data_IF_452590036823
#
_entry.id   IF_452590036823
#
_cell.length_a   1.000
_cell.length_b   1.000
_cell.length_c   1.000
_cell.angle_alpha   90.00
_cell.angle_beta   90.00
_cell.angle_gamma   90.00
#
_symmetry.space_group_name_H-M   'P 1'
#
loop_
_entity.id
_entity.type
_entity.pdbx_description
1 polymer ?
#
# COMPACT_ATOMS: atom_id res chain seq x y z
N UNK A 1 72.51 27.99 24.99
CA UNK A 1 71.49 28.35 24.79
C UNK A 1 70.60 27.77 25.00
N UNK A 2 69.51 28.49 25.48
CA UNK A 2 68.11 27.39 25.66
C UNK A 2 67.28 26.96 25.33
N UNK A 3 67.00 25.75 25.58
CA UNK A 3 65.66 24.91 25.47
C UNK A 3 64.91 25.48 25.14
N UNK A 4 63.95 25.11 24.18
CA UNK A 4 62.48 25.78 23.84
C UNK A 4 61.55 24.23 23.08
N UNK A 5 61.02 23.85 24.25
CA UNK A 5 59.94 22.69 23.64
C UNK A 5 58.70 23.24 23.79
N UNK A 6 58.11 23.11 22.21
CA UNK A 6 56.79 23.47 22.02
C UNK A 6 55.70 22.53 22.50
N UNK A 7 55.43 22.12 23.46
CA UNK A 7 53.98 21.29 23.30
C UNK A 7 53.21 21.63 22.58
N UNK A 8 52.97 21.38 21.71
CA UNK A 8 51.19 21.06 20.85
C UNK A 8 50.47 20.24 21.42
N UNK A 9 49.90 21.06 22.20
CA UNK A 9 48.19 20.31 22.49
C UNK A 9 47.11 20.25 21.07
N UNK A 10 47.15 19.37 21.05
CA UNK A 10 45.70 19.08 19.66
C UNK A 10 44.45 18.50 20.48
N UNK A 11 43.24 19.77 20.88
CA UNK A 11 42.14 18.85 21.47
C UNK A 11 41.76 17.96 20.31
N UNK A 12 41.72 16.46 21.31
CA UNK A 12 41.13 15.68 21.49
C UNK A 12 39.84 16.41 21.14
N UNK A 13 38.63 16.37 19.90
CA UNK A 13 37.67 16.96 20.26
C UNK A 13 36.84 15.86 19.86
N UNK A 14 35.74 15.73 21.21
CA UNK A 14 34.94 14.30 21.12
C UNK A 14 33.35 14.44 20.40
N UNK A 15 33.87 13.88 19.43
CA UNK A 15 32.87 13.88 18.01
C UNK A 15 31.59 12.93 19.49
N UNK A 16 30.28 13.44 19.49
CA UNK A 16 29.13 12.76 20.44
C UNK A 16 28.64 11.59 18.99
N UNK A 17 29.24 10.27 19.69
CA UNK A 17 28.16 9.37 18.29
C UNK A 17 26.84 9.08 19.01
N UNK A 18 25.49 10.09 18.34
CA UNK A 18 24.29 9.96 18.12
C UNK A 18 23.97 8.97 17.43
N UNK A 19 23.59 8.11 17.97
CA UNK A 19 23.00 6.94 17.68
C UNK A 19 21.33 6.75 17.87
N UNK A 20 21.17 7.51 16.54
CA UNK A 20 19.46 7.91 16.35
C UNK A 20 18.75 6.22 16.16
N UNK A 21 18.44 5.52 17.10
CA UNK A 21 18.09 4.56 17.34
C UNK A 21 16.44 5.08 16.90
N UNK A 22 16.10 4.86 15.60
CA UNK A 22 14.93 5.02 14.56
C UNK A 22 13.81 3.40 14.40
N UNK A 23 12.71 3.45 15.64
CA UNK A 23 12.00 2.54 15.80
C UNK A 23 11.63 2.34 14.54
N UNK A 24 12.09 0.82 13.53
CA UNK A 24 11.34 0.69 12.22
C UNK A 24 10.14 -0.43 13.22
N UNK A 25 9.41 -0.02 12.70
CA UNK A 25 8.35 -0.77 12.62
C UNK A 25 8.07 -1.64 11.55
N UNK A 26 8.55 -3.04 11.72
CA UNK A 26 8.47 -4.24 10.61
C UNK A 26 6.83 -4.67 10.62
N UNK A 27 6.70 -4.76 9.58
CA UNK A 27 5.41 -5.06 9.14
C UNK A 27 4.78 -6.15 9.70
N UNK A 28 5.37 -7.26 10.01
CA UNK A 28 4.74 -8.62 10.92
C UNK A 28 4.49 -8.39 11.82
N UNK A 29 4.64 -7.65 12.48
CA UNK A 29 4.61 -6.95 14.03
C UNK A 29 3.97 -6.32 14.49
N UNK A 30 2.59 -6.40 13.11
CA UNK A 30 2.03 -5.39 13.40
C UNK A 30 0.13 -6.83 13.33
N UNK A 31 -0.26 -7.08 14.12
CA UNK A 31 -1.23 -7.98 14.14
C UNK A 31 -2.42 -8.16 14.12
N UNK A 32 -2.65 -6.75 13.11
CA UNK A 32 -4.14 -6.55 12.26
C UNK A 32 -3.56 -6.12 11.03
N UNK A 33 -2.35 -6.45 10.75
CA UNK A 33 -1.48 -6.00 9.09
C UNK A 33 -2.11 -7.56 8.74
N UNK A 34 -3.10 -7.99 7.41
CA UNK A 34 -3.52 -8.99 6.87
C UNK A 34 -2.51 -9.13 5.73
N UNK A 35 -1.96 -8.20 4.97
CA UNK A 35 -1.59 -8.51 3.68
C UNK A 35 -0.62 -6.68 3.35
N UNK A 36 0.97 -7.17 3.10
CA UNK A 36 1.43 -5.63 2.84
C UNK A 36 2.98 -6.29 1.52
N UNK A 37 2.34 -5.31 0.55
CA UNK A 37 3.26 -5.41 -0.74
C UNK A 37 4.09 -3.98 -0.60
N UNK A 38 5.39 -4.81 -0.81
CA UNK A 38 6.33 -3.26 -0.83
C UNK A 38 7.12 -3.22 -1.96
N UNK A 39 6.60 -4.49 -2.96
CA UNK A 39 7.33 -4.72 -4.60
C UNK A 39 8.37 -4.58 -4.57
N UNK A 40 9.40 -4.40 -3.42
CA UNK A 40 10.90 -5.16 -3.56
C UNK A 40 11.16 -6.50 -4.01
N UNK A 41 10.09 -7.05 -3.09
CA UNK A 41 10.94 -8.75 -2.96
C UNK A 41 9.85 -9.36 -3.81
N UNK A 42 10.31 -8.94 -5.51
CA UNK A 42 9.61 -9.87 -6.45
C UNK A 42 10.48 -10.88 -7.05
N UNK A 43 9.87 -11.95 -6.78
CA UNK A 43 10.94 -13.19 -7.40
C UNK A 43 9.90 -14.00 -8.44
N UNK A 44 10.44 -13.68 -10.20
CA UNK A 44 9.52 -14.04 -11.07
C UNK A 44 7.89 -13.46 -10.82
N UNK A 45 6.87 -14.23 -10.60
CA UNK A 45 5.67 -13.74 -10.17
C UNK A 45 4.83 -13.52 -9.28
N UNK A 46 5.74 -13.96 -8.42
CA UNK A 46 5.26 -14.24 -6.64
C UNK A 46 5.54 -13.01 -6.56
N UNK A 47 4.78 -12.20 -5.95
CA UNK A 47 4.81 -11.14 -4.84
C UNK A 47 5.15 -11.38 -3.58
N UNK A 48 5.88 -10.81 -2.86
CA UNK A 48 6.20 -11.59 -1.14
C UNK A 48 4.83 -11.09 -0.22
N UNK A 49 4.06 -11.42 0.51
CA UNK A 49 3.68 -10.47 1.49
C UNK A 49 4.46 -10.39 2.92
N UNK A 50 4.55 -9.76 3.27
CA UNK A 50 5.24 -8.81 3.98
C UNK A 50 4.47 -8.75 5.49
N UNK A 51 3.42 -8.95 5.47
CA UNK A 51 2.82 -9.22 6.79
C UNK A 51 2.57 -10.05 7.90
N UNK A 52 3.52 -11.30 7.27
CA UNK A 52 3.51 -12.37 7.96
C UNK A 52 2.55 -13.54 7.84
N UNK A 53 1.62 -12.60 7.36
CA UNK A 53 0.27 -14.14 6.86
C UNK A 53 0.22 -15.41 5.84
N UNK A 54 1.44 -15.09 5.13
CA UNK A 54 1.79 -15.93 3.66
C UNK A 54 0.91 -15.64 2.72
N UNK A 55 -0.15 -14.47 2.70
CA UNK A 55 -0.74 -13.93 1.50
C UNK A 55 -0.31 -13.38 0.20
N UNK A 56 0.94 -14.49 0.01
CA UNK A 56 1.70 -14.08 -0.85
C UNK A 56 0.86 -13.38 -2.33
N UNK A 57 1.35 -12.98 -3.11
CA UNK A 57 0.22 -12.74 -4.87
C UNK A 57 1.01 -13.09 -5.25
N UNK A 58 0.28 -13.26 -6.90
CA UNK A 58 0.89 -13.84 -8.24
C UNK A 58 0.56 -12.88 -9.11
N UNK A 59 1.61 -12.43 -9.70
CA UNK A 59 1.37 -11.52 -10.49
C UNK A 59 0.51 -12.41 -12.53
N UNK A 60 -0.32 -12.10 -12.91
CA UNK A 60 -1.17 -12.43 -13.89
C UNK A 60 -1.03 -10.84 -14.76
N UNK A 61 -0.71 -11.19 -16.22
CA UNK A 61 -0.92 -10.39 -17.13
C UNK A 61 0.85 -9.93 -17.15
N UNK A 62 1.32 -8.96 -17.70
CA UNK A 62 2.71 -8.55 -18.21
C UNK A 62 2.87 -6.98 -17.01
N UNK A 63 2.68 -6.42 -16.36
CA UNK A 63 2.64 -5.32 -15.05
C UNK A 63 4.27 -5.46 -15.07
N UNK A 64 4.80 -4.02 -14.81
CA UNK A 64 5.88 -3.76 -14.90
C UNK A 64 6.52 -3.72 -13.22
N UNK A 65 7.69 -3.94 -12.86
CA UNK A 65 8.27 -3.15 -11.80
C UNK A 65 8.94 -2.21 -11.91
N UNK A 66 8.82 -0.66 -11.43
CA UNK A 66 9.30 0.32 -11.50
C UNK A 66 9.89 0.84 -10.27
N UNK A 67 10.24 2.40 -10.40
CA UNK A 67 10.61 2.87 -9.36
C UNK A 67 9.27 3.61 -8.56
N UNK A 68 8.42 3.41 -7.29
CA UNK A 68 7.82 3.69 -6.58
C UNK A 68 7.86 5.23 -5.54
N UNK A 69 6.68 5.40 -5.19
CA UNK A 69 6.96 6.31 -4.04
C UNK A 69 8.03 6.07 -3.19
N UNK A 70 8.30 4.98 -2.56
CA UNK A 70 8.87 4.36 -1.72
C UNK A 70 10.04 3.05 -2.90
N UNK A 71 10.85 2.93 -2.65
CA UNK A 71 11.38 1.84 -3.26
C UNK A 71 11.09 1.71 -4.74
N UNK A 72 10.28 0.27 -4.94
CA UNK A 72 9.37 -0.14 -6.04
C UNK A 72 8.29 -0.06 -5.95
N UNK A 73 7.80 -0.46 -7.24
CA UNK A 73 5.76 0.15 -7.83
C UNK A 73 5.62 -1.28 -8.77
N UNK A 74 4.76 -1.60 -8.65
CA UNK A 74 3.76 -2.66 -9.76
C UNK A 74 3.19 -0.99 -10.32
N UNK A 75 3.55 -1.31 -11.50
CA UNK A 75 2.69 -0.50 -12.85
C UNK A 75 1.82 -1.62 -13.52
N UNK A 76 0.50 -1.15 -13.60
CA UNK A 76 -0.31 -2.06 -14.42
C UNK A 76 -0.63 -1.18 -15.69
N UNK A 77 -0.12 -2.12 -16.60
CA UNK A 77 0.09 -1.63 -17.96
C UNK A 77 -1.04 -2.00 -18.67
N UNK A 78 -2.15 -2.38 -18.59
CA UNK A 78 -3.56 -2.68 -18.56
C UNK A 78 -3.90 -3.51 -19.24
N UNK A 79 -4.74 -4.11 -19.71
CA UNK A 79 -5.51 -5.85 -20.35
C UNK A 79 -5.78 -6.23 -18.73
N UNK A 80 -4.96 -7.92 -18.90
CA UNK A 80 -5.57 -8.53 -17.40
C UNK A 80 -4.80 -8.45 -16.34
N UNK A 81 -4.01 -7.17 -15.97
CA UNK A 81 -2.73 -6.78 -14.89
C UNK A 81 -2.96 -7.13 -13.87
N UNK A 82 -3.10 -7.30 -12.79
CA UNK A 82 -3.10 -7.99 -11.36
C UNK A 82 -2.21 -8.38 -10.95
N UNK A 83 -2.35 -8.74 -9.86
CA UNK A 83 -1.99 -9.09 -8.23
C UNK A 83 -2.50 -9.89 -8.16
N UNK A 84 -3.10 -11.23 -8.14
CA UNK A 84 -3.63 -12.24 -7.63
C UNK A 84 -3.35 -12.61 -6.43
N UNK A 85 -3.79 -12.65 -5.16
CA UNK A 85 -3.89 -13.68 -3.71
C UNK A 85 -5.14 -14.66 -3.69
N UNK A 86 -4.39 -15.87 -3.29
CA UNK A 86 -5.63 -16.81 -3.35
C UNK A 86 -6.52 -16.28 -1.83
N UNK A 87 -7.34 -17.04 -2.31
CA UNK A 87 -8.40 -17.12 -0.34
C UNK A 87 -7.96 -17.77 0.45
N UNK A 88 -8.04 -17.03 1.69
CA UNK A 88 -7.23 -17.40 3.01
C UNK A 88 -8.01 -17.23 4.26
N UNK A 89 -8.17 -17.65 5.05
CA UNK A 89 -8.85 -17.01 6.26
C UNK A 89 -8.75 -16.43 6.90
N UNK A 90 -7.11 -16.08 6.87
CA UNK A 90 -6.61 -14.47 7.28
C UNK A 90 -6.57 -13.28 6.42
N UNK A 91 -7.61 -13.37 5.39
CA UNK A 91 -8.08 -12.13 4.65
C UNK A 91 -9.87 -12.49 4.75
N UNK A 92 -10.61 -12.86 6.07
CA UNK A 92 -12.00 -12.69 5.93
C UNK A 92 -11.65 -11.92 7.03
N UNK A 93 -12.63 -10.81 6.69
CA UNK A 93 -12.71 -9.23 7.49
C UNK A 93 -14.28 -9.23 8.62
N UNK A 94 -14.13 -9.57 9.49
CA UNK A 94 -15.19 -9.61 10.80
C UNK A 94 -15.90 -8.37 11.41
N UNK A 95 -14.89 -7.14 11.54
CA UNK A 95 -15.06 -6.50 12.61
C UNK A 95 -14.44 -4.93 11.95
N UNK A 96 -13.95 -5.03 10.88
CA UNK A 96 -14.05 -3.75 9.92
C UNK A 96 -12.69 -4.19 8.98
N UNK A 97 -12.30 -3.54 8.20
CA UNK A 97 -11.13 -3.62 7.25
C UNK A 97 -10.61 -2.15 7.27
N UNK A 98 -9.18 -1.76 7.18
CA UNK A 98 -8.47 -0.69 6.38
C UNK A 98 -7.95 -1.16 4.93
N UNK A 99 -7.95 -0.41 3.69
CA UNK A 99 -7.45 -0.62 2.60
C UNK A 99 -6.55 0.52 2.16
N UNK A 100 -5.28 0.71 1.73
CA UNK A 100 -4.21 1.54 1.97
C UNK A 100 -3.16 1.30 0.79
N UNK A 101 -2.84 2.20 0.16
CA UNK A 101 -2.07 2.27 -0.98
C UNK A 101 -1.54 3.48 -1.22
N UNK A 102 -0.14 3.65 -2.27
CA UNK A 102 0.14 4.63 -2.40
C UNK A 102 0.13 4.28 -3.95
N UNK A 103 -0.70 5.56 -4.68
CA UNK A 103 -0.85 4.95 -6.33
C UNK A 103 -0.58 6.36 -6.99
N UNK A 104 0.07 6.28 -8.13
CA UNK A 104 0.52 7.45 -9.39
C UNK A 104 -0.39 6.96 -10.44
N UNK A 105 -1.53 8.27 -11.18
CA UNK A 105 -2.81 8.01 -12.13
C UNK A 105 -2.21 8.47 -13.37
N UNK A 106 -1.52 8.12 -14.15
CA UNK A 106 -1.10 9.02 -15.53
C UNK A 106 -2.32 9.53 -16.21
N UNK A 107 -2.83 8.50 -16.89
CA UNK A 107 -4.22 9.16 -17.92
C UNK A 107 -5.53 8.18 -17.00
N UNK A 108 -6.59 9.26 -17.03
CA UNK A 108 -8.04 8.41 -16.44
C UNK A 108 -7.87 8.49 -17.79
N UNK A 109 -8.53 6.85 -18.52
CA UNK A 109 -9.41 6.60 -19.75
C UNK A 109 -10.94 6.94 -19.72
N UNK A 110 -11.31 6.82 -18.80
CA UNK A 110 -12.98 7.14 -18.35
C UNK A 110 -13.76 6.32 -18.12
N UNK A 111 -13.00 4.75 -17.97
CA UNK A 111 -13.30 3.92 -17.16
C UNK A 111 -13.96 3.27 -15.96
N UNK A 112 -13.92 2.18 -15.50
CA UNK A 112 -13.85 2.15 -14.08
C UNK A 112 -12.22 1.39 -13.82
N UNK A 113 -11.31 1.27 -12.95
CA UNK A 113 -10.39 0.39 -12.53
C UNK A 113 -10.38 0.21 -10.92
N UNK A 114 -10.38 -1.11 -10.71
CA UNK A 114 -10.41 -1.18 -9.25
C UNK A 114 -8.71 -1.83 -8.36
N UNK A 115 -8.07 -1.15 -8.20
CA UNK A 115 -7.12 -0.89 -6.90
C UNK A 115 -6.47 -2.21 -6.20
N UNK A 116 -8.01 -2.59 -5.74
CA UNK A 116 -7.89 -3.70 -4.73
C UNK A 116 -9.06 -4.18 -4.57
N UNK A 117 -9.27 -5.11 -4.60
CA UNK A 117 -10.98 -6.08 -4.99
C UNK A 117 -10.51 -7.27 -4.11
N UNK A 118 -11.74 -7.90 -3.43
CA UNK A 118 -11.55 -8.98 -2.27
C UNK A 118 -13.37 -8.76 -2.30
N UNK A 119 -13.58 -9.21 -3.91
CA UNK A 119 -15.02 -9.62 -4.28
C UNK A 119 -15.68 -9.39 -4.61
N UNK A 120 -15.47 -7.49 -4.66
CA UNK A 120 -16.87 -6.84 -4.29
C UNK A 120 -17.71 -6.70 -5.83
N UNK A 121 -17.62 -7.61 -6.87
CA UNK A 121 -18.62 -7.92 -7.64
C UNK A 121 -18.66 -9.15 -7.83
N UNK A 122 -17.82 -10.38 -7.35
CA UNK A 122 -18.20 -11.94 -7.25
C UNK A 122 -19.38 -12.00 -5.94
N UNK A 123 -18.87 -11.63 -5.11
CA UNK A 123 -19.79 -11.57 -3.51
C UNK A 123 -20.46 -9.91 -2.78
N UNK A 124 -20.96 -9.55 -3.77
CA UNK A 124 -21.27 -8.39 -3.37
C UNK A 124 -22.15 -7.79 -1.79
N UNK A 125 -22.26 -9.16 -1.15
CA UNK A 125 -22.99 -9.18 -0.22
C UNK A 125 -21.71 -9.30 1.14
N UNK A 126 -20.71 -9.85 0.95
CA UNK A 126 -19.71 -9.90 1.61
C UNK A 126 -18.00 -9.25 1.46
N UNK A 127 -18.61 -8.96 -0.02
CA UNK A 127 -17.09 -8.64 -0.49
C UNK A 127 -16.78 -7.30 -0.24
N UNK A 128 -15.46 -6.45 -0.92
CA UNK A 128 -15.12 -4.82 -0.47
C UNK A 128 -14.09 -4.84 -1.61
N UNK A 129 -13.56 -3.43 -1.63
CA UNK A 129 -12.58 -2.84 -2.28
C UNK A 129 -12.50 -1.78 -2.55
N UNK A 130 -11.27 -1.15 -3.49
CA UNK A 130 -11.21 0.48 -3.78
C UNK A 130 -11.25 0.41 -4.93
N UNK A 131 -12.48 1.47 -5.15
CA UNK A 131 -11.84 1.48 -7.30
C UNK A 131 -12.27 2.97 -7.11
N UNK A 132 -11.93 3.02 -8.77
CA UNK A 132 -12.68 4.40 -8.59
C UNK A 132 -13.44 4.17 -10.20
N UNK A 133 -14.50 5.12 -10.83
CA UNK A 133 -15.53 4.44 -11.53
C UNK A 133 -15.76 6.15 -12.25
N UNK A 134 -16.29 5.32 -13.37
CA UNK A 134 -16.58 6.30 -14.77
C UNK A 134 -16.66 7.10 -14.28
N UNK A 135 -17.23 8.11 -13.41
CA UNK A 135 -17.09 9.75 -13.05
C UNK A 135 -15.84 10.43 -12.86
N UNK A 136 -14.70 9.67 -12.47
CA UNK A 136 -13.39 10.09 -11.80
C UNK A 136 -13.54 9.80 -10.24
N UNK A 137 -14.54 9.41 -10.06
CA UNK A 137 -15.08 9.49 -8.24
C UNK A 137 -14.49 8.19 -8.06
N UNK A 138 -13.78 8.53 -6.65
CA UNK A 138 -13.51 7.29 -5.56
C UNK A 138 -14.77 6.39 -5.06
N UNK A 139 -14.47 5.41 -5.33
CA UNK A 139 -15.73 4.56 -4.91
C UNK A 139 -14.94 3.62 -3.16
N UNK A 140 -15.46 3.39 -2.19
CA UNK A 140 -14.83 2.02 -1.28
C UNK A 140 -16.13 1.47 -1.55
N UNK A 141 -16.57 -0.16 -2.04
CA UNK A 141 -17.23 -0.39 -1.90
C UNK A 141 -17.33 -1.82 -1.32
N UNK A 142 -18.61 -1.88 -0.35
CA UNK A 142 -18.97 -2.92 0.94
C UNK A 142 -20.23 -3.29 0.93
N UNK A 143 -19.93 -4.83 0.85
CA UNK A 143 -21.12 -5.84 1.24
C UNK A 143 -21.27 -5.56 2.67
N UNK A 144 -22.80 -5.50 2.96
CA UNK A 144 -23.54 -5.28 4.16
C UNK A 144 -23.91 -6.18 5.08
N UNK A 145 -24.10 -7.96 4.01
CA UNK A 145 -25.13 -8.63 4.25
C UNK A 145 -25.56 -8.98 3.11
N UNK A 146 -26.58 -8.13 2.75
CA UNK A 146 -27.40 -8.40 2.07
C UNK A 146 -26.87 -7.55 0.63
N UNK A 147 -26.38 -6.42 0.59
CA UNK A 147 -26.39 -5.91 -1.14
C UNK A 147 -24.98 -5.21 -1.02
N UNK A 148 -24.42 -4.83 -1.98
CA UNK A 148 -22.67 -3.57 -1.91
C UNK A 148 -23.53 -2.52 -2.07
N UNK A 149 -22.90 -1.77 -0.74
CA UNK A 149 -23.06 -0.09 -1.08
C UNK A 149 -21.74 0.32 -1.58
N UNK A 150 -22.31 1.31 -2.31
CA UNK A 150 -20.97 1.98 -3.13
C UNK A 150 -20.61 3.90 -2.46
N UNK A 151 -19.80 3.81 -1.42
CA UNK A 151 -19.49 4.44 -0.83
C UNK A 151 -18.43 5.69 -1.51
N UNK A 152 -19.21 7.15 -1.87
CA UNK A 152 -18.47 7.81 -2.38
C UNK A 152 -18.01 8.70 -1.93
N UNK A 153 -16.35 8.97 -1.93
CA UNK A 153 -15.75 10.47 -1.25
C UNK A 153 -15.92 11.49 -1.72
N UNK A 154 -15.86 12.59 -1.26
CA UNK A 154 -15.78 13.94 -1.85
C UNK A 154 -16.68 14.11 -3.01
N UNK A 155 -18.21 14.39 -3.24
CA UNK A 155 -19.02 14.61 -3.74
C UNK A 155 -18.84 15.51 -5.14
N UNK A 156 -18.24 15.25 -5.88
CA UNK A 156 -17.29 15.68 -7.19
C UNK A 156 -16.00 15.95 -7.44
N UNK A 157 -15.26 15.44 -6.33
CA UNK A 157 -14.22 15.12 -6.23
C UNK A 157 -13.61 14.64 -7.33
N UNK A 158 -12.53 14.65 -8.17
CA UNK A 158 -12.15 13.43 -9.49
C UNK A 158 -10.83 12.92 -8.84
N UNK A 159 -10.34 11.53 -9.45
CA UNK A 159 -9.45 10.80 -9.23
C UNK A 159 -8.08 11.89 -9.89
N UNK A 160 -7.03 11.59 -8.85
CA UNK A 160 -5.96 12.59 -9.14
C UNK A 160 -5.33 12.08 -10.33
N UNK A 161 -5.57 12.59 -11.71
CA UNK A 161 -4.44 12.29 -12.69
C UNK A 161 -3.28 13.33 -13.16
N UNK A 162 -2.76 13.04 -13.51
CA UNK A 162 -1.47 13.66 -13.53
C UNK A 162 0.00 13.04 -13.19
N UNK A 163 0.15 11.55 -12.91
CA UNK A 163 1.73 11.84 -12.51
C UNK A 163 2.53 11.93 -11.35
N UNK A 164 1.42 12.00 -10.52
CA UNK A 164 1.35 12.46 -9.05
C UNK A 164 1.44 11.49 -8.07
N UNK A 165 2.26 10.96 -6.85
CA UNK A 165 1.90 9.94 -6.24
C UNK A 165 0.91 10.52 -5.04
N UNK A 166 -0.33 9.24 -4.86
CA UNK A 166 -1.17 9.96 -3.74
C UNK A 166 -1.48 8.75 -2.64
N UNK A 167 -1.19 9.15 -1.34
CA UNK A 167 -1.74 8.01 -0.38
C UNK A 167 -3.11 8.27 -0.23
N UNK A 168 -3.73 6.85 -0.47
CA UNK A 168 -5.15 6.53 -0.36
C UNK A 168 -5.39 5.51 0.61
N UNK A 169 -6.56 6.15 1.64
CA UNK A 169 -7.02 5.12 2.78
C UNK A 169 -8.35 4.43 2.63
N UNK A 170 -8.95 3.79 2.68
CA UNK A 170 -10.62 3.51 3.02
C UNK A 170 -10.79 2.94 4.34
N UNK A 171 -11.40 3.26 5.53
CA UNK A 171 -11.63 2.50 6.38
C UNK A 171 -12.91 2.48 6.63
N UNK A 172 -13.40 1.23 6.81
CA UNK A 172 -14.65 0.89 7.28
C UNK A 172 -14.34 -0.04 9.13
N UNK A 173 -15.24 0.22 9.73
CA UNK A 173 -15.33 -0.22 11.25
C UNK A 173 -17.01 -0.40 10.98
N UNK A 174 -16.94 -1.85 11.71
CA UNK A 174 -18.33 -2.43 11.96
C UNK A 174 -18.89 -2.24 13.39
N UNK A 175 -18.87 -0.62 13.73
CA UNK A 175 -19.54 -0.33 14.66
C UNK A 175 -20.39 -1.07 15.14
N UNK A 176 -21.45 -2.13 16.09
CA UNK A 176 -22.69 -2.79 16.48
C UNK A 176 -23.75 -2.02 15.67
N UNK A 177 -24.35 -2.23 14.69
CA UNK A 177 -25.83 -1.67 14.19
C UNK A 177 -26.84 -2.59 15.21
#
# INVERSE_FOLDING_TARGET
>A
MKNAILNSMIPIGLVPLFLAITPQIVAKDLPSLMLYFDFESVNGKKVEDLSGKGNHGKIVGKPKIVDGKFGKAIEMTGGDDRIEVPHSDSLVFEKGVTFVTWSKIEKWNGDGDQWIDKGAHAAKGTGCGIMVYKTSSFYFMLGDGGTRNDLTFGAGEKVPVGNAWHHIAGTYNRRDL
#
